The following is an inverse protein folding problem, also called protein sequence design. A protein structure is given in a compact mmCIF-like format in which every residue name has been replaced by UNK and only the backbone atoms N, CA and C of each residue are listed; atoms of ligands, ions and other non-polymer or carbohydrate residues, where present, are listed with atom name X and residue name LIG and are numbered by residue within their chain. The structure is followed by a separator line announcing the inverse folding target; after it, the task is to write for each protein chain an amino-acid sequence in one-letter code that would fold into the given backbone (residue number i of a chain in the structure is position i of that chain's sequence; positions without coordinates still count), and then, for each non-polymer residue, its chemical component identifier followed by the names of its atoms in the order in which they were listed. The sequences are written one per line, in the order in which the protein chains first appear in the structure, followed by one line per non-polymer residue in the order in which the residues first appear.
data_IF_601377361078
#
_entry.id   IF_601377361078
#
_cell.length_a   1.000
_cell.length_b   1.000
_cell.length_c   1.000
_cell.angle_alpha   90.00
_cell.angle_beta   90.00
_cell.angle_gamma   90.00
#
_symmetry.space_group_name_H-M   'P 1'
#
loop_
_entity.id
_entity.type
_entity.pdbx_description
1 polymer ?
#
# COMPACT_ATOMS: atom_id res chain seq x y z
N UNK A 1 -9.80 -8.18 14.52
CA UNK A 1 -8.17 -7.94 15.20
C UNK A 1 -8.36 -6.87 16.28
N UNK A 2 -9.37 -5.45 16.14
CA UNK A 2 -9.26 -4.78 17.13
C UNK A 2 -10.86 -4.97 17.97
N UNK A 3 -11.16 -4.79 18.98
CA UNK A 3 -12.13 -5.11 20.04
C UNK A 3 -12.47 -3.42 20.67
N UNK A 4 -13.72 -3.79 21.53
CA UNK A 4 -13.94 -3.07 22.41
C UNK A 4 -12.89 -2.77 23.54
N UNK A 5 -12.19 -3.30 24.08
CA UNK A 5 -11.33 -3.72 24.98
C UNK A 5 -9.71 -3.02 24.48
N UNK A 6 -9.85 -2.75 23.16
CA UNK A 6 -8.71 -1.99 22.65
C UNK A 6 -8.82 -0.58 22.02
N UNK A 7 -9.89 -0.16 22.40
CA UNK A 7 -9.85 1.73 22.18
C UNK A 7 -9.30 2.33 23.49
N UNK A 8 -8.57 3.14 22.77
CA UNK A 8 -7.25 4.03 23.34
C UNK A 8 -6.01 3.48 23.20
N UNK A 9 -5.68 1.95 23.11
CA UNK A 9 -4.52 1.61 22.73
C UNK A 9 -4.19 1.94 20.79
N UNK A 10 -2.81 2.05 20.70
CA UNK A 10 -2.39 1.94 20.08
C UNK A 10 -2.36 0.93 18.92
N UNK A 11 -2.55 0.92 18.06
CA UNK A 11 -3.40 0.10 16.53
C UNK A 11 -2.27 -1.37 16.46
N UNK A 12 -0.92 -0.50 16.44
CA UNK A 12 0.60 -1.28 15.88
C UNK A 12 0.80 -1.97 17.39
N UNK A 13 0.60 -2.01 18.09
CA UNK A 13 0.21 -2.72 19.62
C UNK A 13 -0.46 -4.05 19.56
N UNK A 14 -1.65 -3.65 19.16
CA UNK A 14 -2.03 -5.14 19.43
C UNK A 14 -2.59 -5.61 18.42
N UNK A 15 -2.21 -5.26 16.72
CA UNK A 15 -1.21 -5.95 15.69
C UNK A 15 -0.53 -6.87 15.83
N UNK A 16 0.56 -6.22 16.75
CA UNK A 16 1.70 -6.91 17.07
C UNK A 16 1.47 -8.26 18.01
N UNK A 17 0.58 -7.90 19.19
CA UNK A 17 -0.04 -8.58 20.33
C UNK A 17 -0.72 -10.10 19.45
N UNK A 18 -1.50 -10.01 18.72
CA UNK A 18 -2.68 -10.99 17.86
C UNK A 18 -1.62 -11.53 16.51
N UNK A 19 -0.97 -10.89 16.13
CA UNK A 19 0.51 -11.98 15.43
C UNK A 19 1.50 -12.68 16.69
N UNK A 20 1.68 -12.11 17.43
CA UNK A 20 2.57 -12.76 18.23
C UNK A 20 1.56 -14.50 18.96
N UNK A 21 0.59 -14.49 18.75
CA UNK A 21 -0.20 -15.31 19.56
C UNK A 21 -0.41 -16.22 17.93
N UNK A 22 -0.63 -15.61 16.74
CA UNK A 22 -0.46 -16.87 15.64
C UNK A 22 0.96 -17.39 15.55
N UNK A 23 2.02 -16.73 15.85
CA UNK A 23 3.35 -17.31 15.77
C UNK A 23 4.26 -16.33 16.55
N UNK A 24 5.12 -17.35 17.15
CA UNK A 24 6.00 -16.33 17.93
C UNK A 24 7.03 -16.12 17.72
N UNK A 25 7.57 -16.89 16.88
CA UNK A 25 8.34 -16.71 15.88
C UNK A 25 9.12 -15.10 14.90
N UNK A 26 7.94 -14.85 14.61
CA UNK A 26 7.96 -13.58 13.84
C UNK A 26 8.20 -12.48 14.68
N UNK A 27 9.63 -11.85 14.12
CA UNK A 27 10.26 -10.75 14.31
C UNK A 27 9.37 -9.69 13.66
N UNK A 28 8.52 -8.57 14.82
CA UNK A 28 8.12 -7.87 14.56
C UNK A 28 8.46 -6.66 15.53
N UNK A 29 8.57 -5.29 14.49
CA UNK A 29 9.08 -4.21 15.11
C UNK A 29 7.61 -3.39 14.68
N UNK A 30 7.58 -2.28 15.98
CA UNK A 30 6.00 -1.39 15.96
C UNK A 30 7.03 0.12 16.09
N UNK A 31 6.22 0.91 15.19
CA UNK A 31 6.60 2.38 15.25
C UNK A 31 4.83 3.27 15.49
N UNK A 32 5.20 3.92 16.33
CA UNK A 32 3.74 4.61 16.97
C UNK A 32 3.64 6.24 16.09
N UNK A 33 4.21 6.58 15.67
CA UNK A 33 4.53 7.81 14.95
C UNK A 33 4.01 7.46 13.62
N UNK A 34 3.64 8.75 13.04
CA UNK A 34 3.23 8.96 11.80
C UNK A 34 4.28 9.19 11.08
N UNK A 35 4.22 8.16 9.61
CA UNK A 35 5.42 7.91 8.86
C UNK A 35 5.49 9.38 8.33
N UNK A 36 6.68 10.08 8.18
CA UNK A 36 7.81 11.35 7.83
C UNK A 36 8.68 11.12 7.15
N UNK A 37 9.19 12.11 6.34
CA UNK A 37 10.72 12.15 5.61
C UNK A 37 11.78 12.01 6.35
N UNK A 38 11.57 12.68 7.84
CA UNK A 38 12.73 11.84 9.17
C UNK A 38 12.57 10.78 9.06
N UNK A 39 11.64 10.15 9.73
CA UNK A 39 11.80 8.73 9.96
C UNK A 39 11.67 7.88 8.62
N UNK A 40 11.06 7.50 7.42
CA UNK A 40 10.45 7.17 6.59
C UNK A 40 11.87 6.07 6.47
N UNK A 41 13.41 6.49 6.15
CA UNK A 41 14.75 5.77 6.09
C UNK A 41 14.59 4.71 7.10
N UNK A 42 14.64 4.90 8.45
CA UNK A 42 14.68 4.26 9.54
C UNK A 42 13.86 3.04 9.84
N UNK A 43 12.90 3.34 9.44
CA UNK A 43 11.77 2.61 9.51
C UNK A 43 11.84 1.35 8.47
N UNK A 44 12.09 1.97 7.08
CA UNK A 44 11.59 1.14 5.70
C UNK A 44 13.28 0.20 5.17
N UNK A 45 14.71 0.80 5.33
CA UNK A 45 15.35 0.56 5.35
C UNK A 45 16.14 -0.98 4.60
N UNK A 46 15.58 -1.72 6.19
CA UNK A 46 15.89 -2.92 6.31
C UNK A 46 14.63 -4.57 5.56
N UNK A 47 13.84 -3.67 4.85
CA UNK A 47 12.61 -4.24 4.17
C UNK A 47 12.76 -4.28 3.00
N UNK A 48 12.87 -5.88 2.15
CA UNK A 48 13.15 -5.60 0.91
C UNK A 48 11.33 -4.80 0.38
N UNK A 49 10.17 -5.32 1.16
CA UNK A 49 8.44 -5.15 0.28
C UNK A 49 8.11 -3.91 0.98
N UNK A 50 7.62 -3.35 0.76
CA UNK A 50 6.36 -2.26 1.18
C UNK A 50 5.09 -2.32 1.31
N UNK A 51 4.23 -2.52 2.48
CA UNK A 51 2.85 -2.61 1.74
C UNK A 51 2.36 -0.92 2.29
N UNK A 52 1.49 -0.17 1.73
CA UNK A 52 1.15 0.71 1.71
C UNK A 52 -0.66 0.73 2.10
N UNK A 53 -0.84 1.21 2.93
CA UNK A 53 -2.72 1.09 3.22
C UNK A 53 -2.97 2.20 3.69
N UNK A 54 -2.14 3.81 3.74
CA UNK A 54 -2.41 4.64 3.96
C UNK A 54 -3.52 5.05 3.50
N UNK A 55 -4.89 6.27 4.17
CA UNK A 55 -5.52 6.94 3.85
C UNK A 55 -5.59 8.22 3.54
N UNK A 56 -3.98 8.26 3.25
CA UNK A 56 -3.75 10.02 2.58
C UNK A 56 -2.84 10.35 1.67
N UNK A 57 -2.94 11.46 0.73
CA UNK A 57 -1.90 11.12 -0.72
C UNK A 57 -0.77 11.80 -0.09
N UNK A 58 -0.52 12.59 1.47
CA UNK A 58 1.41 12.68 1.45
C UNK A 58 1.68 11.59 1.83
N UNK A 59 1.49 11.22 2.65
CA UNK A 59 1.77 9.50 3.05
C UNK A 59 2.60 8.64 2.02
N UNK A 60 1.26 8.20 1.16
CA UNK A 60 1.19 7.47 -0.07
C UNK A 60 2.18 7.70 -1.01
N UNK A 61 2.76 9.08 -1.38
CA UNK A 61 3.16 9.58 -2.24
C UNK A 61 5.02 9.82 -1.79
N UNK A 62 5.13 9.90 -0.09
CA UNK A 62 6.42 9.56 0.55
C UNK A 62 6.57 8.40 0.62
N UNK A 63 6.38 7.08 0.65
CA UNK A 63 5.96 6.15 0.70
C UNK A 63 7.04 5.50 -1.16
N UNK A 64 5.88 5.95 -1.87
CA UNK A 64 6.22 5.98 -3.57
C UNK A 64 7.23 5.73 -3.50
N UNK A 65 8.02 7.72 -3.20
CA UNK A 65 9.09 8.39 -3.81
C UNK A 65 10.23 7.51 -2.77
N UNK A 66 10.07 7.10 -1.86
CA UNK A 66 11.15 6.27 -0.95
C UNK A 66 11.20 4.81 -1.50
N UNK A 67 10.34 4.19 -2.04
CA UNK A 67 10.45 3.13 -2.39
C UNK A 67 10.91 2.92 -3.93
N UNK A 68 11.07 3.97 -4.37
CA UNK A 68 11.50 3.77 -5.76
C UNK A 68 13.31 4.53 -5.99
N UNK A 69 13.51 5.18 -4.77
CA UNK A 69 14.52 5.92 -4.75
C UNK A 69 15.50 4.38 -3.95
N UNK A 70 14.50 3.88 -3.08
CA UNK A 70 15.83 2.67 -2.54
C UNK A 70 15.77 1.65 -2.88
N UNK A 71 14.87 1.38 -4.34
CA UNK A 71 14.20 -0.03 -5.17
C UNK A 71 14.04 -1.33 -4.98
N UNK A 72 13.01 -0.77 -3.62
CA UNK A 72 11.78 -1.89 -3.70
C UNK A 72 10.76 -1.81 -4.01
N UNK A 73 9.91 -3.16 -3.45
CA UNK A 73 8.77 -3.50 -4.05
C UNK A 73 7.73 -2.48 -3.68
N UNK A 74 6.87 -2.03 -3.95
CA UNK A 74 5.90 -1.12 -2.91
C UNK A 74 4.34 -1.65 -4.00
N UNK A 75 3.98 -2.50 -2.75
CA UNK A 75 2.19 -3.17 -3.14
C UNK A 75 1.34 -1.69 -2.23
N UNK A 76 0.85 -1.38 -2.58
CA UNK A 76 -0.34 0.04 -2.32
C UNK A 76 -1.81 -0.82 -2.46
N UNK A 77 -2.44 -0.72 -1.41
CA UNK A 77 -3.98 -0.19 -1.37
C UNK A 77 -4.47 0.81 -1.35
N UNK A 78 -5.97 1.47 -1.82
CA UNK A 78 -6.52 2.22 -1.61
C UNK A 78 -7.93 1.56 -1.56
N UNK A 79 -9.17 2.28 -0.57
CA UNK A 79 -10.35 2.14 -0.96
C UNK A 79 -11.04 3.18 -0.69
N UNK A 80 -12.01 3.44 -1.50
CA UNK A 80 -13.40 4.59 -1.46
C UNK A 80 -14.51 3.61 -1.99
N UNK A 81 -15.35 4.51 -1.01
CA UNK A 81 -16.80 3.80 -0.65
C UNK A 81 -16.99 2.46 -1.06
N UNK A 82 -17.49 2.47 -2.44
CA UNK A 82 -17.60 1.19 -2.82
C UNK A 82 -16.29 0.34 -3.96
N UNK A 83 -14.91 0.99 -3.81
CA UNK A 83 -14.14 0.35 -4.73
C UNK A 83 -12.69 0.46 -3.91
N UNK A 84 -12.18 -0.53 -4.81
CA UNK A 84 -11.14 -0.68 -4.15
C UNK A 84 -9.66 -1.39 -5.03
N UNK A 85 -8.32 -0.52 -4.43
CA UNK A 85 -7.68 -0.95 -5.87
C UNK A 85 -6.35 -0.94 -5.44
N UNK A 86 -5.74 -1.87 -5.95
CA UNK A 86 -4.52 -2.64 -5.12
C UNK A 86 -3.56 -2.25 -7.04
N UNK A 87 -2.38 -1.89 -6.13
CA UNK A 87 -0.89 -1.04 -6.87
C UNK A 87 0.02 -2.11 -6.73
N UNK A 88 0.81 -2.62 -7.65
CA UNK A 88 1.73 -3.16 -7.77
C UNK A 88 3.22 -2.29 -7.98
N UNK A 89 4.42 -2.38 -7.88
CA UNK A 89 5.52 -1.58 -8.19
C UNK A 89 6.66 -2.34 -7.89
N UNK A 90 7.38 -2.76 -8.78
CA UNK A 90 8.91 -3.77 -8.60
C UNK A 90 9.86 -2.45 -9.14
N UNK A 91 10.11 -1.61 -8.13
CA UNK A 91 10.86 -0.72 -8.50
C UNK A 91 12.82 -1.23 -8.51
N UNK A 92 12.92 -2.30 -8.68
CA UNK A 92 13.90 -3.07 -9.23
C UNK A 92 14.17 -2.93 -10.91
N UNK A 93 13.22 -2.54 -11.38
CA UNK A 93 12.83 -2.53 -12.78
C UNK A 93 12.37 -1.45 -13.13
N UNK A 94 12.02 -1.64 -14.76
CA UNK A 94 11.68 -0.31 -15.11
C UNK A 94 10.44 0.03 -14.84
N UNK A 95 9.42 0.28 -13.95
CA UNK A 95 7.94 0.23 -14.04
C UNK A 95 7.67 1.58 -13.48
N UNK A 96 6.37 1.62 -13.90
CA UNK A 96 5.16 2.96 -13.83
C UNK A 96 5.83 3.39 -12.06
N UNK A 97 5.37 4.80 -11.57
CA UNK A 97 5.19 4.69 -10.09
C UNK A 97 3.69 5.45 -9.97
N UNK A 98 3.97 4.98 -8.84
CA UNK A 98 2.37 6.30 -8.21
C UNK A 98 1.98 7.61 -8.76
N UNK A 99 3.05 8.29 -8.92
CA UNK A 99 2.85 9.76 -9.58
C UNK A 99 2.75 9.71 -11.16
N UNK A 100 2.91 8.18 -11.86
CA UNK A 100 2.38 8.33 -13.30
C UNK A 100 1.19 8.18 -13.53
N UNK A 101 0.33 7.68 -12.56
CA UNK A 101 -1.11 7.44 -12.14
C UNK A 101 -1.77 8.99 -11.38
N UNK A 102 -0.78 9.36 -10.27
CA UNK A 102 -1.54 10.53 -10.37
C UNK A 102 -0.30 11.39 -9.77
N UNK A 103 -0.01 12.50 -10.51
CA UNK A 103 1.04 13.45 -10.57
C UNK A 103 1.23 14.10 -9.94
N UNK A 104 -0.48 14.80 -8.85
CA UNK A 104 -0.15 15.49 -8.30
C UNK A 104 -1.43 15.10 -6.79
N UNK A 105 -1.62 15.17 -5.78
CA UNK A 105 -2.29 15.42 -5.05
C UNK A 105 -4.03 16.18 -5.56
N UNK A 106 -4.81 15.75 -5.60
CA UNK A 106 -6.41 16.25 -5.81
C UNK A 106 -6.29 17.44 -4.97
N UNK A 107 -6.68 18.44 -5.33
CA UNK A 107 -7.12 19.62 -4.52
C UNK A 107 -7.95 19.91 -3.44
N UNK A 108 -8.68 18.57 -3.86
CA UNK A 108 -10.47 18.24 -2.15
C UNK A 108 -9.26 17.14 -1.98
N UNK A 109 -9.08 17.23 -0.49
CA UNK A 109 -9.40 16.20 0.57
C UNK A 109 -10.76 15.16 -0.07
N UNK A 110 -10.37 13.97 -0.59
CA UNK A 110 -11.31 12.93 -0.65
C UNK A 110 -11.19 12.81 1.00
N UNK A 111 -12.45 13.57 1.73
CA UNK A 111 -12.42 12.98 2.62
C UNK A 111 -13.09 11.36 2.91
N UNK A 112 -12.40 10.01 3.00
CA UNK A 112 -12.92 8.81 3.42
C UNK A 112 -14.33 9.25 4.53
N UNK A 113 -13.54 9.90 5.50
CA UNK A 113 -14.61 10.20 7.01
C UNK A 113 -15.93 10.89 6.75
N UNK A 114 -16.23 11.41 5.29
CA UNK A 114 -17.64 11.97 5.45
C UNK A 114 -18.00 11.07 4.64
N UNK A 115 -17.31 10.40 3.48
CA UNK A 115 -18.24 9.02 2.76
C UNK A 115 -18.28 7.94 3.03
N UNK A 116 -18.32 7.12 3.97
CA UNK A 116 -17.86 5.82 4.57
C UNK A 116 -17.55 5.00 3.23
N UNK A 117 -17.38 3.96 4.17
CA UNK A 117 -16.99 3.07 3.11
C UNK A 117 -17.10 1.52 3.51
N UNK A 118 -17.95 0.86 2.73
CA UNK A 118 -18.23 -0.83 2.71
C UNK A 118 -16.72 -1.30 3.47
N UNK A 119 -17.03 -2.01 5.32
CA UNK A 119 -16.20 -2.20 5.19
C UNK A 119 -15.51 -3.77 5.20
N UNK A 120 -16.37 -4.61 4.15
CA UNK A 120 -15.18 -5.79 3.69
C UNK A 120 -14.30 -5.05 2.43
N UNK A 121 -14.99 -4.29 2.00
CA UNK A 121 -13.86 -3.59 1.19
C UNK A 121 -11.70 -3.80 1.49
N UNK A 122 -12.24 -3.51 2.72
CA UNK A 122 -10.44 -2.95 3.76
C UNK A 122 -10.11 -4.80 3.41
N UNK A 123 -10.85 -5.88 4.14
CA UNK A 123 -10.53 -7.42 4.05
C UNK A 123 -10.20 -7.43 2.19
N UNK A 124 -10.96 -7.42 1.34
CA UNK A 124 -10.57 -7.92 0.37
C UNK A 124 -9.41 -7.12 -0.50
N UNK A 125 -9.52 -5.63 0.03
CA UNK A 125 -8.02 -5.53 -0.37
C UNK A 125 -6.99 -5.54 0.12
N UNK A 126 -7.09 -5.42 1.20
CA UNK A 126 -5.65 -6.34 2.27
C UNK A 126 -5.02 -7.84 2.03
N UNK A 127 -6.46 -8.62 1.66
CA UNK A 127 -5.66 -10.17 1.34
C UNK A 127 -5.65 -10.25 -0.17
N UNK A 128 -5.73 -9.35 -1.03
CA UNK A 128 -5.34 -8.98 -2.42
C UNK A 128 -3.78 -8.41 -2.28
N UNK A 129 -3.14 -7.36 -1.44
CA UNK A 129 -2.33 -6.74 -1.35
C UNK A 129 -1.39 -7.59 -0.62
N UNK A 130 -1.97 -8.70 0.52
CA UNK A 130 -1.15 -10.05 1.16
C UNK A 130 -0.49 -10.99 -0.12
N UNK A 131 -1.72 -11.43 -1.32
CA UNK A 131 -1.35 -11.91 -2.53
C UNK A 131 -0.16 -11.28 -3.32
N UNK A 132 0.00 -10.40 -3.25
CA UNK A 132 0.64 -9.74 -4.38
C UNK A 132 2.33 -9.32 -3.52
N UNK A 133 2.58 -9.59 -1.70
CA UNK A 133 3.26 -10.11 -1.47
C UNK A 133 3.66 -11.59 -1.94
N UNK A 134 3.35 -12.15 -1.21
CA UNK A 134 3.31 -13.59 -1.01
C UNK A 134 3.90 -14.05 -2.58
N UNK A 135 3.47 -13.66 -3.59
CA UNK A 135 3.93 -14.17 -5.05
C UNK A 135 5.38 -13.43 -5.24
N UNK A 136 5.58 -12.19 -4.67
CA UNK A 136 6.44 -11.67 -4.93
C UNK A 136 8.18 -12.12 -4.14
N UNK A 137 7.67 -12.53 -2.83
CA UNK A 137 8.69 -13.14 -1.76
C UNK A 137 9.17 -14.70 -3.02
N UNK A 138 7.94 -15.66 -3.18
CA UNK A 138 7.84 -16.88 -3.56
C UNK A 138 8.76 -17.11 -5.19
N UNK A 139 8.20 -15.65 -5.99
CA UNK A 139 8.37 -15.80 -7.03
C UNK A 139 7.77 -16.81 -8.21
N UNK A 140 6.05 -16.85 -7.56
CA UNK A 140 5.51 -17.42 -8.15
C UNK A 140 4.09 -17.13 -9.55
N UNK A 141 3.90 -17.65 -10.10
CA UNK A 141 2.32 -16.77 -10.64
C UNK A 141 2.72 -15.78 -11.37
N UNK A 142 1.96 -14.87 -11.54
CA UNK A 142 2.35 -13.52 -12.94
C UNK A 142 2.07 -12.69 -11.86
N UNK A 143 2.83 -12.21 -11.32
CA UNK A 143 2.58 -10.89 -10.72
C UNK A 143 2.33 -9.73 -11.43
N UNK A 144 1.35 -8.31 -10.67
CA UNK A 144 0.81 -7.54 -10.99
C UNK A 144 1.63 -6.16 -11.18
N UNK A 145 2.86 -6.40 -11.62
CA UNK A 145 3.79 -5.14 -11.52
C UNK A 145 3.24 -3.90 -12.49
N UNK A 146 3.51 -2.86 -12.69
CA UNK A 146 3.19 -2.01 -13.23
C UNK A 146 1.46 -1.83 -13.53
N UNK A 147 0.61 -2.85 -13.19
CA UNK A 147 -0.93 -2.40 -13.06
C UNK A 147 -1.52 -2.68 -12.01
N UNK A 148 -2.97 -2.05 -11.77
CA UNK A 148 -3.34 -1.77 -11.21
C UNK A 148 -4.82 -2.49 -11.28
N UNK A 149 -5.03 -2.86 -10.04
CA UNK A 149 -5.88 -3.95 -10.10
C UNK A 149 -7.03 -3.18 -9.15
N UNK A 150 -8.19 -3.25 -9.63
CA UNK A 150 -9.52 -2.10 -9.23
C UNK A 150 -10.44 -3.32 -9.12
N UNK A 151 -11.18 -3.54 -7.78
CA UNK A 151 -12.71 -3.99 -7.46
C UNK A 151 -13.81 -3.30 -6.85
N UNK A 152 -14.60 -3.34 -8.00
CA UNK A 152 -15.91 -2.36 -7.27
C UNK A 152 -16.68 -3.84 -6.56
N UNK A 153 -17.49 -3.27 -5.48
CA UNK A 153 -18.03 -3.90 -4.24
C UNK A 153 -19.17 -4.22 -4.50
N UNK A 154 -20.32 -3.16 -5.58
CA UNK A 154 -21.39 -3.65 -5.46
C UNK A 154 -21.56 -4.29 -6.99
N UNK A 155 -20.97 -4.56 -8.20
CA UNK A 155 -21.10 -5.25 -8.81
C UNK A 155 -20.19 -6.68 -8.85
N UNK A 156 -19.21 -6.61 -7.47
CA UNK A 156 -18.58 -7.46 -7.15
C UNK A 156 -17.41 -8.10 -8.79
N UNK A 157 -17.10 -7.04 -9.33
CA UNK A 157 -16.28 -6.61 -10.71
C UNK A 157 -15.15 -6.63 -10.16
N UNK A 158 -13.80 -7.82 -11.16
CA UNK A 158 -12.61 -7.10 -11.13
C UNK A 158 -12.29 -6.75 -12.52
N UNK A 159 -11.18 -5.07 -12.41
CA UNK A 159 -10.43 -5.01 -13.52
C UNK A 159 -8.94 -5.14 -13.31
N UNK A 160 -8.05 -5.40 -14.10
CA UNK A 160 -6.92 -5.38 -14.48
C UNK A 160 -6.22 -4.49 -15.02
N UNK A 161 -5.91 -3.27 -15.09
CA UNK A 161 -5.33 -2.44 -15.65
C UNK A 161 -4.04 -2.00 -16.00
N UNK A 162 -3.05 -1.83 -16.98
CA UNK A 162 -1.90 -1.62 -17.31
C UNK A 162 -1.79 -0.52 -16.75
N UNK A 163 -0.63 0.07 -15.96
CA UNK A 163 -0.27 1.51 -16.30
C UNK A 163 0.93 1.92 -17.11
N UNK A 164 0.71 3.08 -17.83
CA UNK A 164 1.66 3.69 -18.85
C UNK A 164 2.15 4.52 -17.96
N UNK A 165 3.53 4.55 -18.12
CA UNK A 165 4.67 5.64 -17.57
C UNK A 165 4.17 7.05 -18.27
N UNK A 166 3.91 7.69 -17.42
CA UNK A 166 3.68 9.34 -17.76
C UNK A 166 5.38 10.00 -17.63
N UNK A 167 5.78 9.87 -19.37
CA UNK A 167 7.07 11.05 -19.48
C UNK A 167 7.07 12.00 -19.00
N UNK A 168 6.57 12.98 -18.84
CA UNK A 168 6.46 14.31 -17.62
C UNK A 168 6.62 13.49 -16.19
N UNK A 169 6.72 12.21 -16.01
CA UNK A 169 6.91 12.05 -14.27
C UNK A 169 8.80 12.52 -14.03
N UNK A 170 8.12 13.62 -13.00
CA UNK A 170 9.07 14.05 -12.14
C UNK A 170 10.28 13.76 -11.40
N UNK A 171 9.90 12.45 -11.21
CA UNK A 171 10.56 11.62 -10.64
C UNK A 171 11.57 10.47 -11.30
N UNK A 172 11.72 10.52 -12.53
CA UNK A 172 12.27 10.06 -13.58
C UNK A 172 12.59 8.46 -13.21
N UNK A 173 11.29 8.04 -12.46
CA UNK A 173 10.97 6.52 -12.39
C UNK A 173 11.12 5.51 -13.52
N UNK A 174 11.86 6.18 -14.94
CA UNK A 174 12.75 5.19 -15.83
C UNK A 174 14.31 4.79 -15.32
N UNK A 175 14.66 5.29 -14.50
CA UNK A 175 15.90 5.03 -13.83
C UNK A 175 15.88 4.25 -12.68
N UNK A 176 15.60 3.33 -12.21
CA UNK A 176 15.53 2.74 -11.04
C UNK A 176 16.88 1.19 -11.51
#
# INVERSE_FOLDING_TARGET
LFTKKDIGKFKVSVSKKFIKKISKKINIKTFTKKIDRKNIHRIAKNYDIVCDGTDNFESRFLINDYCMKNKKILVSSAINKFDGQVFNFDFRRKTPCFRCFMPKSPNEELNCESDGIMTTLAGIAGSLQANEVIKSILNIGKNSHGNIMIFNALDSKFRKIKLLRNANCKRNCIYA
#
